data_IF_951874790501
#
_entry.id   IF_951874790501
#
_cell.length_a   1.000
_cell.length_b   1.000
_cell.length_c   1.000
_cell.angle_alpha   90.00
_cell.angle_beta   90.00
_cell.angle_gamma   90.00
#
_symmetry.space_group_name_H-M   'P 1'
#
loop_
_entity.id
_entity.type
_entity.pdbx_description
1 polymer ?
#
# COMPACT_ATOMS: atom_id res chain seq x y z
N UNK A 1 -13.09 47.32 -40.77
CA UNK A 1 -12.03 46.57 -40.08
C UNK A 1 -12.72 45.35 -39.91
N UNK A 2 -11.65 44.40 -39.61
CA UNK A 2 -11.85 42.98 -39.29
C UNK A 2 -11.84 43.20 -37.96
N UNK A 3 -12.48 42.39 -37.40
CA UNK A 3 -13.07 42.21 -35.71
C UNK A 3 -11.66 41.86 -35.84
N UNK A 4 -10.24 41.58 -34.66
CA UNK A 4 -9.69 40.89 -34.04
C UNK A 4 -10.50 39.39 -33.37
N UNK A 5 -9.80 38.79 -34.35
CA UNK A 5 -10.27 37.12 -33.90
C UNK A 5 -9.10 36.73 -32.66
N UNK A 6 -9.39 36.93 -31.44
CA UNK A 6 -8.47 36.44 -30.13
C UNK A 6 -8.22 35.09 -30.92
N UNK A 7 -6.52 34.66 -30.92
CA UNK A 7 -6.20 33.30 -30.68
C UNK A 7 -6.54 32.49 -30.00
N UNK A 8 -7.38 31.30 -30.14
CA UNK A 8 -7.70 30.38 -29.07
C UNK A 8 -6.85 29.87 -28.25
N UNK A 9 -6.49 30.18 -26.84
CA UNK A 9 -5.70 30.13 -26.13
C UNK A 9 -5.10 28.39 -26.46
N UNK A 10 -4.01 28.39 -26.10
CA UNK A 10 -2.57 26.92 -26.28
C UNK A 10 -2.85 25.82 -25.17
N UNK A 11 -3.15 24.93 -25.67
CA UNK A 11 -3.08 23.59 -24.89
C UNK A 11 -2.61 23.79 -23.15
N UNK A 12 -1.32 24.52 -23.48
CA UNK A 12 -0.63 24.97 -21.97
C UNK A 12 -1.13 26.13 -21.32
N UNK A 13 -1.71 26.89 -22.24
CA UNK A 13 -2.37 28.18 -21.46
C UNK A 13 -3.71 27.51 -20.34
N UNK A 14 -4.49 26.80 -21.05
CA UNK A 14 -5.57 26.08 -20.35
C UNK A 14 -5.45 24.86 -19.27
N UNK A 15 -4.09 24.49 -19.66
CA UNK A 15 -3.77 23.39 -18.35
C UNK A 15 -3.35 24.67 -17.31
N UNK A 16 -2.33 25.82 -17.49
CA UNK A 16 -2.10 26.09 -16.55
C UNK A 16 -2.78 27.62 -16.08
N UNK A 17 -4.12 27.85 -16.84
CA UNK A 17 -5.03 28.54 -15.59
C UNK A 17 -5.94 27.39 -15.03
N UNK A 18 -6.16 26.02 -15.32
CA UNK A 18 -7.24 24.88 -14.58
C UNK A 18 -5.94 24.64 -13.58
N UNK A 19 -4.94 24.73 -13.58
CA UNK A 19 -3.56 24.52 -12.36
C UNK A 19 -3.54 25.76 -11.48
N UNK A 20 -3.46 27.19 -12.25
CA UNK A 20 -3.61 28.22 -10.51
C UNK A 20 -4.94 28.10 -10.37
N UNK A 21 -6.06 27.64 -10.49
CA UNK A 21 -6.96 28.31 -9.29
C UNK A 21 -6.87 27.60 -8.12
N UNK A 22 -7.74 28.28 -7.28
CA UNK A 22 -8.15 27.43 -6.21
C UNK A 22 -8.04 26.31 -5.61
N UNK A 23 -9.18 25.59 -6.87
CA UNK A 23 -9.44 24.07 -6.49
C UNK A 23 -8.02 23.39 -7.67
N UNK A 24 -7.19 24.22 -8.56
CA UNK A 24 -6.38 23.35 -8.85
C UNK A 24 -4.92 23.32 -7.83
N UNK A 25 -5.10 24.20 -7.14
CA UNK A 25 -3.92 24.35 -6.13
C UNK A 25 -4.22 23.18 -5.26
N UNK A 26 -5.65 23.17 -4.51
CA UNK A 26 -6.17 21.81 -3.72
C UNK A 26 -6.41 20.67 -4.49
N UNK A 27 -5.62 20.68 -5.56
CA UNK A 27 -5.88 18.98 -6.01
C UNK A 27 -4.55 19.09 -5.86
N UNK A 28 -3.86 20.06 -6.43
CA UNK A 28 -1.96 19.18 -6.70
C UNK A 28 -1.76 19.42 -5.40
N UNK A 29 -2.06 19.78 -4.29
CA UNK A 29 -1.12 19.65 -2.93
C UNK A 29 -1.83 18.34 -2.50
N UNK A 30 -3.12 18.12 -2.92
CA UNK A 30 -3.66 16.43 -2.56
C UNK A 30 -3.09 15.10 -3.46
N UNK A 31 -2.74 15.57 -4.52
CA UNK A 31 -1.79 14.63 -5.30
C UNK A 31 -0.28 14.67 -4.35
N UNK A 32 0.49 15.82 -4.43
CA UNK A 32 1.71 15.51 -3.68
C UNK A 32 1.14 14.73 -2.30
N UNK A 33 0.52 15.34 -1.41
CA UNK A 33 0.30 13.91 -0.25
C UNK A 33 -0.31 12.95 -0.42
N UNK A 34 -0.98 12.44 -1.62
CA UNK A 34 -1.78 11.41 -1.60
C UNK A 34 -0.33 10.37 -2.03
N UNK A 35 1.23 11.32 -2.99
CA UNK A 35 1.96 10.75 -3.74
C UNK A 35 3.06 10.31 -2.25
N UNK A 36 2.98 11.54 -1.60
CA UNK A 36 4.00 11.28 -0.31
C UNK A 36 3.38 9.59 1.12
N UNK A 37 1.69 10.20 0.86
CA UNK A 37 1.11 9.15 1.16
C UNK A 37 1.80 7.34 0.70
N UNK A 38 1.71 7.63 -0.71
CA UNK A 38 1.68 6.18 -1.25
C UNK A 38 3.21 6.19 -1.08
N UNK A 39 3.90 7.31 -1.32
CA UNK A 39 5.60 6.77 -0.82
C UNK A 39 5.45 6.20 0.27
N UNK A 40 4.86 7.17 1.56
CA UNK A 40 4.87 6.38 2.66
C UNK A 40 4.27 4.77 3.03
N UNK A 41 3.51 4.56 2.54
CA UNK A 41 2.98 3.05 2.38
C UNK A 41 4.17 2.20 1.26
N UNK A 42 4.41 2.58 0.56
CA UNK A 42 5.82 1.78 -0.31
C UNK A 42 6.50 1.58 0.44
N UNK A 43 7.27 2.36 1.08
CA UNK A 43 8.46 2.41 1.79
C UNK A 43 8.55 2.23 3.42
N UNK A 44 7.33 2.26 4.10
CA UNK A 44 7.03 2.53 5.40
C UNK A 44 6.65 0.74 5.66
N UNK A 45 5.91 0.31 4.88
CA UNK A 45 5.28 -1.14 5.05
C UNK A 45 5.90 -2.06 4.69
N UNK A 46 7.22 -2.22 3.95
CA UNK A 46 8.13 -3.71 3.24
C UNK A 46 9.05 -2.85 4.67
N UNK A 47 9.54 -1.59 5.31
CA UNK A 47 10.76 -1.31 6.17
C UNK A 47 9.83 -2.17 7.20
N UNK A 48 9.08 -2.10 8.24
CA UNK A 48 8.12 -2.14 8.88
C UNK A 48 8.37 -3.64 9.33
N UNK A 49 8.32 -4.69 8.02
CA UNK A 49 8.63 -5.58 7.66
C UNK A 49 10.12 -6.53 8.05
N UNK A 50 11.27 -5.85 7.39
CA UNK A 50 12.30 -5.89 7.80
C UNK A 50 12.80 -4.81 8.85
N UNK A 51 12.15 -4.13 9.57
CA UNK A 51 12.61 -4.08 11.23
C UNK A 51 13.09 -5.16 12.09
N UNK A 52 12.27 -6.40 11.47
CA UNK A 52 11.91 -7.76 12.60
C UNK A 52 12.95 -8.82 11.89
N UNK A 53 13.82 -8.51 10.57
CA UNK A 53 14.40 -9.32 9.60
C UNK A 53 15.62 -8.96 9.37
N UNK A 54 17.27 -9.10 9.38
CA UNK A 54 17.36 -9.99 10.13
C UNK A 54 16.90 -10.18 12.03
N UNK A 55 17.08 -11.33 12.19
CA UNK A 55 16.60 -11.38 14.29
C UNK A 55 17.07 -10.26 15.12
N UNK A 56 16.04 -9.59 15.85
CA UNK A 56 17.64 -8.63 16.31
C UNK A 56 18.15 -8.66 17.21
N UNK A 57 18.92 -7.98 17.52
CA UNK A 57 20.34 -8.52 18.31
C UNK A 57 19.83 -8.76 19.89
N UNK A 58 19.04 -8.17 20.23
CA UNK A 58 18.63 -8.07 21.74
C UNK A 58 17.26 -8.18 21.94
N UNK A 59 16.81 -8.33 23.17
CA UNK A 59 15.03 -7.88 23.48
C UNK A 59 15.08 -6.45 23.14
N UNK A 60 15.92 -5.38 23.88
CA UNK A 60 15.05 -4.44 24.07
C UNK A 60 14.83 -3.74 21.73
N UNK A 61 16.17 -4.49 21.26
CA UNK A 61 15.91 -3.88 20.19
C UNK A 61 14.83 -4.32 19.23
N UNK A 62 14.14 -5.66 19.67
CA UNK A 62 13.23 -6.70 19.10
C UNK A 62 11.97 -5.57 19.67
N UNK A 63 11.71 -5.17 21.19
CA UNK A 63 10.24 -4.60 21.34
C UNK A 63 10.25 -3.27 20.93
N UNK A 64 11.28 -2.36 20.60
CA UNK A 64 11.34 -0.95 19.44
C UNK A 64 10.81 -1.53 18.15
N UNK A 65 11.82 -2.34 17.23
CA UNK A 65 11.42 -2.97 16.54
C UNK A 65 9.90 -3.12 16.01
N UNK A 66 9.28 -4.36 17.01
CA UNK A 66 7.54 -4.30 17.05
C UNK A 66 6.81 -3.29 17.45
N UNK A 67 7.23 -2.53 18.12
CA UNK A 67 6.54 -1.01 18.08
C UNK A 67 6.19 -0.27 17.23
N UNK A 68 7.32 0.27 16.27
CA UNK A 68 7.93 0.94 15.01
C UNK A 68 6.76 0.13 13.95
N UNK A 69 7.02 -1.22 13.62
CA UNK A 69 6.74 -2.10 12.70
C UNK A 69 5.12 -1.79 13.01
N UNK A 70 4.39 -1.98 14.18
CA UNK A 70 2.91 -1.68 14.39
C UNK A 70 2.69 -0.21 13.69
N UNK A 71 3.37 0.93 14.14
CA UNK A 71 3.42 1.92 13.50
C UNK A 71 3.14 2.49 12.43
N UNK A 72 3.79 2.20 11.69
CA UNK A 72 3.68 1.93 9.99
C UNK A 72 3.16 0.97 9.70
N UNK A 73 2.54 -0.09 10.15
CA UNK A 73 1.31 -0.63 9.34
C UNK A 73 0.56 -0.03 9.92
N UNK A 74 -0.52 0.40 11.13
CA UNK A 74 -1.40 1.07 10.79
C UNK A 74 -1.33 2.45 10.73
N UNK A 75 -0.61 3.02 10.38
CA UNK A 75 -0.52 4.37 9.68
C UNK A 75 -0.51 3.57 7.77
N UNK A 76 -0.39 2.88 7.08
CA UNK A 76 -0.40 2.41 5.97
C UNK A 76 -1.54 2.04 6.19
N UNK A 77 -2.44 1.51 6.79
CA UNK A 77 -3.73 0.79 7.11
C UNK A 77 -4.73 1.97 6.59
N UNK A 78 -4.48 2.91 7.59
CA UNK A 78 -5.04 3.91 7.50
C UNK A 78 -5.53 5.13 5.94
N UNK A 79 -4.20 4.84 5.69
CA UNK A 79 -3.71 5.31 4.19
C UNK A 79 -3.99 4.97 3.25
N UNK A 80 -4.04 3.64 3.27
CA UNK A 80 -4.77 2.39 1.62
C UNK A 80 -6.49 2.63 1.79
N UNK A 81 -6.94 2.47 3.03
CA UNK A 81 -8.45 2.59 3.03
C UNK A 81 -9.00 3.76 2.93
N UNK A 82 -8.33 4.94 3.03
CA UNK A 82 -8.76 6.44 2.84
C UNK A 82 -8.69 6.51 1.07
N UNK A 83 -7.68 6.34 0.60
CA UNK A 83 -6.90 5.97 -0.87
C UNK A 83 -8.26 5.08 -1.73
N UNK A 84 -8.90 3.70 -1.08
CA UNK A 84 -9.38 2.92 -1.87
C UNK A 84 -11.12 3.20 -0.97
N UNK A 85 -11.24 4.13 -0.42
CA UNK A 85 -12.71 4.59 0.06
C UNK A 85 -13.11 5.99 -0.92
N UNK A 86 -11.60 6.89 -1.16
CA UNK A 86 -11.76 7.59 -2.34
C UNK A 86 -12.16 7.31 -3.78
N UNK A 87 -11.45 6.03 -4.22
CA UNK A 87 -12.01 5.52 -5.46
C UNK A 87 -13.06 5.29 -5.45
N UNK A 88 -13.64 4.20 -4.40
CA UNK A 88 -14.55 3.63 -4.57
C UNK A 88 -16.15 5.04 -4.34
N UNK A 89 -15.71 5.81 -3.72
CA UNK A 89 -16.95 6.98 -3.61
C UNK A 89 -16.52 7.81 -5.66
N UNK A 90 -15.68 7.72 -5.49
CA UNK A 90 -15.48 8.42 -7.33
C UNK A 90 -16.67 7.29 -8.29
N UNK A 91 -16.03 6.35 -8.11
CA UNK A 91 -16.99 5.29 -9.37
C UNK A 91 -18.58 5.07 -8.45
N UNK A 92 -18.67 5.36 -7.58
CA UNK A 92 -20.32 5.74 -6.79
C UNK A 92 -20.94 6.59 -7.68
N UNK A 93 -20.11 8.19 -7.47
CA UNK A 93 -20.64 9.19 -8.21
C UNK A 93 -21.44 9.42 -9.43
N UNK A 94 -20.03 8.55 -10.38
CA UNK A 94 -20.31 8.55 -11.84
C UNK A 94 -20.31 7.20 -12.39
N UNK A 95 -21.30 6.51 -11.69
CA UNK A 95 -22.30 5.27 -11.96
C UNK A 95 -21.17 4.21 -12.36
N UNK A 96 -20.08 3.76 -12.28
CA UNK A 96 -18.93 3.22 -12.88
C UNK A 96 -19.28 1.51 -12.03
N UNK A 97 -19.07 0.58 -12.33
CA UNK A 97 -18.48 -0.55 -11.86
C UNK A 97 -17.26 -1.10 -11.25
N UNK A 98 -17.85 -1.28 -9.81
CA UNK A 98 -16.47 -1.61 -9.01
C UNK A 98 -16.14 -3.10 -9.14
N UNK A 99 -14.67 -3.46 -8.51
CA UNK A 99 -14.68 -4.76 -8.96
C UNK A 99 -14.71 -5.29 -9.99
N UNK A 100 -14.45 -4.69 -10.91
CA UNK A 100 -14.16 -5.03 -12.80
C UNK A 100 -12.92 -5.76 -13.01
N UNK A 101 -11.90 -5.41 -12.45
CA UNK A 101 -10.42 -5.58 -13.01
C UNK A 101 -9.54 -6.60 -12.15
N UNK A 102 -9.21 -7.15 -12.75
CA UNK A 102 -7.70 -7.67 -11.82
C UNK A 102 -7.17 -6.79 -10.42
N UNK A 103 -6.92 -5.55 -10.95
CA UNK A 103 -6.04 -4.58 -9.71
C UNK A 103 -7.36 -4.52 -8.69
N UNK A 104 -8.75 -4.10 -8.77
CA UNK A 104 -9.62 -3.99 -7.65
C UNK A 104 -9.89 -5.45 -6.80
N UNK A 105 -9.70 -6.18 -7.64
CA UNK A 105 -10.14 -8.16 -7.25
C UNK A 105 -8.71 -7.86 -6.75
N UNK A 106 -7.80 -7.62 -6.79
CA UNK A 106 -6.69 -7.99 -6.09
C UNK A 106 -6.61 -7.37 -4.85
N UNK A 107 -6.87 -5.81 -4.84
CA UNK A 107 -7.19 -4.69 -4.04
C UNK A 107 -8.06 -4.99 -3.01
N UNK A 108 -8.85 -5.72 -3.14
CA UNK A 108 -9.90 -6.02 -2.20
C UNK A 108 -9.12 -7.40 -1.36
N UNK A 109 -8.74 -8.43 -1.93
CA UNK A 109 -7.93 -9.58 -1.67
C UNK A 109 -7.10 -8.95 -0.77
N UNK A 110 -6.10 -7.74 -0.66
CA UNK A 110 -5.09 -7.50 0.32
C UNK A 110 -5.46 -6.65 1.26
N UNK A 111 -6.49 -5.92 1.25
CA UNK A 111 -7.06 -5.17 1.95
C UNK A 111 -7.44 -6.16 3.10
N UNK A 112 -8.41 -6.92 2.57
CA UNK A 112 -8.99 -8.34 3.56
C UNK A 112 -7.68 -8.86 4.36
N UNK A 113 -6.91 -9.31 3.33
CA UNK A 113 -5.64 -10.31 4.02
C UNK A 113 -5.11 -9.03 4.98
N UNK A 114 -4.65 -7.43 5.22
CA UNK A 114 -4.08 -6.52 5.59
C UNK A 114 -4.61 -6.18 6.87
N UNK A 115 -6.01 -6.57 7.10
CA UNK A 115 -7.35 -6.25 8.10
C UNK A 115 -7.19 -7.74 9.23
N UNK A 116 -7.51 -8.54 8.24
CA UNK A 116 -6.97 -10.06 8.74
C UNK A 116 -5.59 -10.08 9.74
N UNK A 117 -4.41 -9.54 8.93
CA UNK A 117 -3.15 -9.39 9.50
C UNK A 117 -2.93 -8.62 11.01
N UNK A 118 -3.16 -7.54 10.45
CA UNK A 118 -3.74 -6.55 12.09
C UNK A 118 -4.44 -7.10 12.94
N UNK A 119 -5.22 -8.01 13.00
CA UNK A 119 -6.15 -8.68 13.94
C UNK A 119 -5.55 -9.57 14.39
N UNK A 120 -5.10 -10.49 13.83
CA UNK A 120 -4.50 -12.05 14.02
C UNK A 120 -2.78 -11.44 15.26
N UNK A 121 -2.18 -10.05 14.17
CA UNK A 121 -1.11 -9.95 15.01
C UNK A 121 -1.51 -9.12 16.47
N UNK A 122 -2.27 -8.11 16.69
CA UNK A 122 -2.78 -7.97 17.72
C UNK A 122 -3.20 -8.61 19.05
N UNK A 123 -4.52 -10.02 18.22
CA UNK A 123 -4.40 -11.08 19.93
C UNK A 123 -3.11 -12.08 19.43
N UNK A 124 -1.79 -12.07 18.67
CA UNK A 124 -0.39 -12.63 19.39
C UNK A 124 0.00 -11.69 19.62
N UNK A 125 -0.09 -10.65 19.95
CA UNK A 125 1.02 -9.55 20.32
C UNK A 125 0.34 -9.27 21.91
N UNK A 126 -0.33 -8.43 22.00
CA UNK A 126 -1.06 -7.47 23.46
C UNK A 126 -1.60 -9.33 24.36
N UNK A 127 -0.67 -8.61 25.57
CA UNK A 127 -0.71 -10.17 26.39
C UNK A 127 -2.68 -9.93 26.95
N UNK A 128 -3.09 -8.57 27.16
CA UNK A 128 -4.92 -8.67 27.05
C UNK A 128 -5.43 -9.45 26.18
N UNK A 129 -5.14 -9.72 25.36
CA UNK A 129 -5.45 -10.79 24.51
C UNK A 129 -5.35 -12.47 23.55
N UNK A 130 -4.24 -12.52 24.47
CA UNK A 130 -3.76 -13.50 24.50
C UNK A 130 -4.46 -14.66 25.54
N UNK A 131 -5.41 -14.29 26.23
CA UNK A 131 -6.35 -15.23 26.43
C UNK A 131 -7.26 -16.03 25.55
N UNK A 132 -7.78 -15.30 24.62
CA UNK A 132 -8.82 -15.80 23.31
C UNK A 132 -7.89 -16.75 22.55
N UNK A 133 -6.17 -16.75 22.61
CA UNK A 133 -5.24 -17.72 22.13
C UNK A 133 -5.34 -19.42 23.13
N UNK A 134 -5.79 -18.66 24.19
CA UNK A 134 -5.12 -20.08 25.15
C UNK A 134 -3.75 -19.82 25.82
N UNK A 135 -3.75 -18.40 26.23
CA UNK A 135 -2.46 -18.18 26.99
C UNK A 135 -1.25 -17.62 25.72
N UNK A 136 -0.10 -16.92 26.86
CA UNK A 136 0.91 -16.80 26.07
C UNK A 136 2.05 -17.75 25.37
N UNK A 137 1.53 -19.02 26.10
CA UNK A 137 2.93 -19.84 24.88
C UNK A 137 2.00 -20.48 23.71
N UNK A 138 0.51 -20.52 23.61
CA UNK A 138 -0.40 -20.39 22.37
C UNK A 138 0.27 -19.67 21.41
N UNK A 139 0.07 -18.42 22.40
CA UNK A 139 0.08 -17.01 20.99
C UNK A 139 1.60 -17.05 20.49
N UNK A 140 2.35 -17.72 21.50
CA UNK A 140 3.75 -17.28 20.68
C UNK A 140 4.20 -18.28 19.53
N UNK A 141 3.47 -19.55 20.23
CA UNK A 141 3.18 -21.10 18.68
C UNK A 141 2.95 -20.13 17.61
N UNK A 142 1.89 -19.94 17.75
CA UNK A 142 1.01 -18.84 16.19
C UNK A 142 2.22 -17.97 15.12
N UNK A 143 2.67 -17.30 15.93
CA UNK A 143 3.92 -16.61 15.30
C UNK A 143 4.12 -16.75 14.05
N UNK A 144 4.49 -17.95 13.72
CA UNK A 144 5.24 -18.24 12.15
C UNK A 144 3.67 -18.49 11.69
N UNK A 145 2.48 -18.62 11.54
CA UNK A 145 1.73 -18.46 11.12
C UNK A 145 1.48 -16.75 10.73
N UNK A 146 1.42 -15.85 11.87
CA UNK A 146 1.78 -14.55 11.39
C UNK A 146 2.89 -13.89 10.41
N UNK A 147 3.91 -14.86 10.64
CA UNK A 147 4.97 -14.71 9.42
C UNK A 147 4.57 -15.12 8.43
N UNK A 148 4.25 -16.51 7.87
CA UNK A 148 3.64 -16.66 6.78
C UNK A 148 2.72 -15.91 6.11
N UNK A 149 1.69 -15.69 6.61
CA UNK A 149 0.56 -15.01 6.23
C UNK A 149 0.83 -13.03 5.96
N UNK A 150 1.58 -13.15 7.00
CA UNK A 150 2.23 -11.69 6.51
C UNK A 150 3.41 -12.03 4.82
N UNK A 151 4.39 -12.92 4.86
CA UNK A 151 4.88 -12.83 3.34
C UNK A 151 3.29 -13.00 2.39
N UNK A 152 2.72 -14.32 2.55
CA UNK A 152 1.38 -13.95 1.69
C UNK A 152 0.87 -12.45 0.67
N UNK A 153 0.68 -11.82 1.93
CA UNK A 153 -0.25 -10.26 1.84
C UNK A 153 0.69 -9.62 1.20
N UNK A 154 2.64 -9.71 1.74
CA UNK A 154 3.17 -9.00 1.08
C UNK A 154 3.08 -8.75 -0.68
N UNK A 155 3.37 -10.67 -0.82
CA UNK A 155 3.35 -10.85 -2.20
C UNK A 155 1.71 -10.05 -3.12
N UNK A 156 0.72 -10.51 -2.11
CA UNK A 156 -0.21 -9.41 -3.07
C UNK A 156 -0.50 -7.88 -2.83
N UNK A 157 0.79 -7.80 -1.57
CA UNK A 157 0.59 -5.90 -2.08
C UNK A 157 1.28 -5.83 -3.07
N UNK A 158 2.40 -6.11 -3.64
CA UNK A 158 3.83 -6.15 -5.10
C UNK A 158 2.48 -6.29 -5.89
N UNK A 159 1.60 -7.37 -5.97
CA UNK A 159 0.97 -7.79 -7.14
C UNK A 159 0.07 -6.78 -7.52
N UNK A 160 -0.90 -6.08 -6.32
CA UNK A 160 -1.86 -5.55 -6.61
C UNK A 160 -1.56 -3.85 -7.32
N UNK A 161 -0.57 -3.09 -6.98
CA UNK A 161 -0.04 -2.25 -7.91
C UNK A 161 0.63 -2.64 -9.49
N UNK A 162 0.63 -3.23 -9.63
CA UNK A 162 1.56 -4.12 -10.71
C UNK A 162 0.42 -4.51 -11.41
N UNK A 163 -0.39 -4.72 -11.10
CA UNK A 163 -1.74 -5.22 -11.78
C UNK A 163 -2.76 -3.78 -11.95
N UNK A 164 -2.43 -2.73 -11.63
CA UNK A 164 -3.00 -1.62 -11.77
C UNK A 164 -2.39 -0.92 -12.97
N UNK A 165 -1.32 -1.31 -13.73
CA UNK A 165 -0.05 -0.29 -14.64
C UNK A 165 -0.82 -1.08 -15.71
N UNK A 166 -1.78 -2.08 -15.74
CA UNK A 166 -2.46 -2.57 -16.83
C UNK A 166 -3.75 -2.91 -16.92
N UNK A 167 -4.24 -2.10 -16.02
CA UNK A 167 -5.48 -1.37 -16.07
C UNK A 167 -5.88 -0.64 -17.28
N UNK A 168 -6.98 -0.33 -18.04
CA UNK A 168 -7.69 0.77 -18.98
C UNK A 168 -7.52 1.93 -18.51
N UNK A 169 -7.41 2.11 -17.18
CA UNK A 169 -7.59 3.61 -16.78
C UNK A 169 -6.60 3.88 -16.73
N UNK A 170 -4.86 3.49 -16.22
CA UNK A 170 -3.54 3.53 -16.23
C UNK A 170 -3.17 3.47 -17.69
N UNK A 171 -3.40 2.61 -18.92
CA UNK A 171 -3.18 2.54 -20.00
C UNK A 171 -3.54 3.67 -20.77
N UNK A 172 -4.45 4.47 -20.44
CA UNK A 172 -5.48 5.98 -20.93
C UNK A 172 -4.49 6.98 -20.33
N UNK A 173 -3.97 6.72 -19.49
CA UNK A 173 -3.83 8.41 -18.49
C UNK A 173 -2.00 8.69 -18.21
N UNK A 174 -1.63 7.59 -18.86
CA UNK A 174 -0.06 7.39 -18.60
C UNK A 174 0.55 6.82 -19.75
N UNK A 175 1.83 7.71 -20.01
CA UNK A 175 3.18 6.68 -20.73
C UNK A 175 3.72 5.62 -20.73
N UNK A 176 4.17 5.00 -21.78
CA UNK A 176 5.04 3.70 -21.81
C UNK A 176 5.67 3.49 -21.04
N UNK A 177 6.62 4.83 -20.57
CA UNK A 177 7.96 5.00 -20.21
C UNK A 177 7.42 5.37 -17.80
N UNK A 178 6.57 5.77 -18.09
CA UNK A 178 5.90 5.59 -16.40
C UNK A 178 6.12 4.72 -16.28
N UNK A 179 4.43 3.95 -16.90
CA UNK A 179 4.63 2.20 -16.40
C UNK A 179 5.86 1.62 -16.33
N UNK A 180 6.58 1.54 -17.06
CA UNK A 180 7.96 0.54 -17.08
C UNK A 180 8.78 1.17 -15.87
N UNK A 181 8.83 2.44 -15.41
CA UNK A 181 9.65 3.59 -14.29
C UNK A 181 9.37 2.82 -13.28
N UNK A 182 7.62 2.93 -13.07
CA UNK A 182 6.58 2.23 -11.78
C UNK A 182 6.56 1.13 -11.65
N UNK A 183 6.87 0.10 -12.72
CA UNK A 183 6.73 -1.06 -12.80
C UNK A 183 7.95 -1.73 -12.30
N UNK A 184 9.38 -1.33 -12.94
CA UNK A 184 10.47 -1.86 -12.15
C UNK A 184 10.68 -1.31 -10.90
N UNK A 185 10.02 -0.23 -10.36
CA UNK A 185 10.64 0.16 -8.81
C UNK A 185 9.65 -0.32 -8.11
N UNK A 186 8.72 -1.03 -8.32
CA UNK A 186 7.56 -2.08 -7.45
C UNK A 186 8.31 -3.23 -7.36
N UNK A 187 9.02 -3.93 -9.14
CA UNK A 187 9.10 -5.06 -8.89
C UNK A 187 11.04 -5.21 -8.27
N UNK A 188 11.58 -4.44 -8.08
CA UNK A 188 12.87 -4.35 -7.40
C UNK A 188 12.39 -4.00 -5.49
N UNK A 189 11.60 -3.18 -5.27
CA UNK A 189 11.12 -3.42 -4.14
C UNK A 189 10.51 -4.56 -3.44
N UNK A 190 10.06 -5.06 -4.79
CA UNK A 190 9.41 -6.60 -3.91
C UNK A 190 10.53 -7.85 -3.80
N UNK A 191 11.21 -7.58 -4.86
CA UNK A 191 12.05 -8.49 -4.70
C UNK A 191 13.42 -8.34 -3.54
N UNK A 192 13.71 -6.93 -3.01
CA UNK A 192 14.50 -7.12 -1.89
C UNK A 192 13.41 -6.88 -0.60
N UNK A 193 12.28 -7.40 -0.46
CA UNK A 193 11.73 -7.64 0.49
C UNK A 193 11.72 -8.85 0.45
N UNK A 194 11.45 -9.89 -0.51
CA UNK A 194 11.46 -11.61 -0.59
C UNK A 194 12.72 -12.18 -1.10
N UNK A 195 13.72 -11.34 -0.72
CA UNK A 195 15.13 -11.63 -0.38
C UNK A 195 15.33 -11.77 1.28
N UNK A 196 14.70 -10.94 1.82
CA UNK A 196 14.88 -10.82 3.65
C UNK A 196 13.94 -11.76 4.41
N UNK A 197 13.31 -12.84 3.59
CA UNK A 197 12.46 -14.07 4.15
C UNK A 197 13.33 -14.77 4.69
N UNK A 198 12.53 -14.87 5.83
CA UNK A 198 13.22 -16.29 6.32
C UNK A 198 12.66 -17.19 7.06
N UNK A 199 12.79 -18.15 6.20
CA UNK A 199 12.39 -19.25 5.52
C UNK A 199 12.68 -20.91 7.19
N UNK A 200 13.86 -20.40 7.55
CA UNK A 200 13.92 -21.01 9.02
C UNK A 200 13.20 -20.79 10.09
N UNK A 201 12.17 -19.46 10.39
CA UNK A 201 10.93 -19.36 11.10
C UNK A 201 10.06 -19.91 11.05
N UNK A 202 9.74 -20.48 9.69
CA UNK A 202 8.58 -20.92 9.34
C UNK A 202 8.43 -22.21 9.79
N UNK A 203 9.21 -22.88 10.29
CA UNK A 203 8.97 -24.57 10.99
C UNK A 203 8.79 -25.53 10.13
N UNK A 204 9.20 -25.23 9.16
CA UNK A 204 9.59 -26.73 8.26
C UNK A 204 10.34 -27.31 8.08
N UNK A 205 11.35 -26.82 9.34
CA UNK A 205 12.91 -27.84 9.74
C UNK A 205 12.03 -27.85 11.62
N UNK A 206 11.96 -29.43 11.85
CA UNK A 206 11.86 -29.63 13.18
C UNK A 206 13.06 -29.96 13.97
#
# INVERSE_FOLDING_TARGET
MPSGASTPPSALQIVARAAAGGAGLCAQLGLVVASVVLWRVLWLHPAGILLLQPQPPSAAHKRKGLQAHQALQYASLVSIVAGASFIFYNKAIHGAKHFTTWHATFGLITLSLIFCQIVFGALVVYSPLQHWLGGEGRAKALWKYHRMSGYLTLSFLVATPLLALVSTWVQSNSSAFERVLIGSGIALAGAGAFMRIQTSKLGFRR
#
